data_IF_547333999614
#
_entry.id   IF_547333999614
#
_cell.length_a   1.000
_cell.length_b   1.000
_cell.length_c   1.000
_cell.angle_alpha   90.00
_cell.angle_beta   90.00
_cell.angle_gamma   90.00
#
_symmetry.space_group_name_H-M   'P 1'
#
loop_
_entity.id
_entity.type
_entity.pdbx_description
1 polymer ?
#
# COMPACT_ATOMS: atom_id res chain seq x y z
N UNK A 1 26.40 16.88 -6.65
CA UNK A 1 25.93 16.44 -7.91
C UNK A 1 24.45 16.70 -8.25
N UNK A 2 23.87 17.04 -9.70
CA UNK A 2 22.34 17.56 -9.84
C UNK A 2 22.25 15.73 -9.59
N UNK A 3 22.55 14.73 -10.48
CA UNK A 3 21.47 13.51 -9.93
C UNK A 3 22.01 12.81 -8.78
N UNK A 4 22.87 12.98 -7.97
CA UNK A 4 22.73 13.23 -6.66
C UNK A 4 21.49 13.80 -5.74
N UNK A 5 21.54 14.70 -5.68
CA UNK A 5 20.50 15.59 -5.35
C UNK A 5 19.34 15.21 -5.33
N UNK A 6 18.89 14.70 -6.79
CA UNK A 6 17.81 14.20 -7.48
C UNK A 6 17.33 12.65 -6.86
N UNK A 7 18.24 12.42 -6.74
CA UNK A 7 18.26 11.00 -6.39
C UNK A 7 17.85 10.62 -4.73
N UNK A 8 18.62 11.88 -3.68
CA UNK A 8 18.51 11.89 -2.25
C UNK A 8 17.01 12.51 -2.08
N UNK A 9 16.43 13.61 -3.38
CA UNK A 9 14.69 13.89 -2.56
C UNK A 9 13.82 12.58 -3.38
N UNK A 10 14.08 11.98 -4.03
CA UNK A 10 13.81 10.48 -4.35
C UNK A 10 13.42 9.97 -3.61
N UNK A 11 14.77 9.16 -2.62
CA UNK A 11 14.68 8.60 -1.22
C UNK A 11 14.07 9.57 -0.07
N UNK A 12 13.86 10.42 0.00
CA UNK A 12 13.89 11.13 1.26
C UNK A 12 11.98 11.07 1.45
N UNK A 13 11.27 11.44 -0.18
CA UNK A 13 9.86 11.00 -0.16
C UNK A 13 9.83 10.02 -0.05
N UNK A 14 10.46 9.08 -0.41
CA UNK A 14 10.22 7.71 0.06
C UNK A 14 10.14 6.88 1.43
N UNK A 15 11.24 7.63 1.82
CA UNK A 15 11.49 7.39 3.61
C UNK A 15 9.95 7.97 4.23
N UNK A 16 9.52 9.13 3.53
CA UNK A 16 8.91 10.14 4.08
C UNK A 16 6.97 8.97 4.66
N UNK A 17 7.09 8.41 2.95
CA UNK A 17 6.02 7.87 2.66
C UNK A 17 6.00 6.65 3.88
N UNK A 18 7.13 5.79 3.80
CA UNK A 18 7.30 4.78 5.11
C UNK A 18 7.33 4.87 6.07
N UNK A 19 7.68 5.79 6.61
CA UNK A 19 7.25 6.36 7.94
C UNK A 19 6.09 6.94 8.49
N UNK A 20 5.06 7.41 7.17
CA UNK A 20 3.54 7.23 7.55
C UNK A 20 2.65 6.33 7.28
N UNK A 21 3.12 5.50 6.67
CA UNK A 21 2.59 3.57 6.97
C UNK A 21 2.95 3.13 8.35
N UNK A 22 4.75 3.10 8.87
CA UNK A 22 4.78 2.55 10.21
C UNK A 22 4.16 3.36 11.07
N UNK A 23 3.18 4.68 11.31
CA UNK A 23 2.58 5.11 11.85
C UNK A 23 0.92 4.95 11.56
N UNK A 24 0.74 3.50 10.56
CA UNK A 24 -0.55 3.53 10.26
C UNK A 24 -1.23 4.90 9.64
N UNK A 25 -0.90 5.89 9.08
CA UNK A 25 -1.11 7.28 8.83
C UNK A 25 -1.52 7.03 7.31
N UNK A 26 -2.24 6.11 6.89
CA UNK A 26 -2.58 5.68 5.58
C UNK A 26 -2.65 7.00 4.58
N UNK A 27 -3.65 7.58 5.29
CA UNK A 27 -4.09 9.14 4.88
C UNK A 27 -2.89 9.99 4.31
N UNK A 28 -2.02 10.05 5.05
CA UNK A 28 -0.59 11.22 5.14
C UNK A 28 0.24 10.30 3.60
N UNK A 29 0.22 9.24 4.10
CA UNK A 29 1.06 8.28 2.79
C UNK A 29 0.65 8.34 1.52
N UNK A 30 -0.91 8.25 1.32
CA UNK A 30 -1.55 8.69 0.16
C UNK A 30 -1.27 10.14 -0.33
N UNK A 31 -1.32 11.26 0.39
CA UNK A 31 -0.83 12.62 0.30
C UNK A 31 0.52 12.51 0.11
N UNK A 32 1.27 11.84 0.08
CA UNK A 32 2.94 12.40 -0.03
C UNK A 32 2.73 11.16 -1.69
N UNK A 33 2.62 10.39 -2.10
CA UNK A 33 2.44 9.63 -3.12
C UNK A 33 2.68 10.86 -4.75
N UNK A 34 2.24 12.20 -5.00
CA UNK A 34 2.02 12.98 -5.70
C UNK A 34 3.48 13.09 -5.62
N UNK A 35 3.44 13.73 -4.44
CA UNK A 35 5.21 14.72 -3.88
C UNK A 35 6.11 13.47 -4.71
N UNK A 36 6.08 12.79 -4.45
CA UNK A 36 7.63 11.56 -4.46
C UNK A 36 7.47 11.58 -6.16
N UNK A 37 5.97 11.35 -6.92
CA UNK A 37 6.31 11.70 -8.01
C UNK A 37 7.01 12.13 -9.00
N UNK A 38 6.87 13.09 -8.82
CA UNK A 38 7.20 14.50 -8.98
C UNK A 38 9.07 14.47 -8.79
N UNK A 39 9.09 14.19 -7.41
CA UNK A 39 10.87 13.57 -7.59
C UNK A 39 11.46 12.77 -8.42
N UNK A 40 10.88 11.70 -8.94
CA UNK A 40 11.03 10.76 -9.67
C UNK A 40 10.83 11.33 -10.85
N UNK A 41 10.07 11.90 -11.19
CA UNK A 41 10.47 12.83 -12.99
C UNK A 41 11.68 13.43 -12.53
N UNK A 42 12.20 14.09 -11.57
CA UNK A 42 12.74 14.96 -11.56
C UNK A 42 14.41 14.18 -11.66
N UNK A 43 14.27 12.73 -10.68
CA UNK A 43 15.36 12.11 -10.59
C UNK A 43 15.47 11.12 -12.58
N UNK A 44 14.67 10.69 -13.19
CA UNK A 44 14.61 10.26 -14.47
C UNK A 44 15.18 11.71 -15.17
N UNK A 45 14.90 12.58 -15.54
CA UNK A 45 15.35 13.92 -16.45
C UNK A 45 17.41 13.87 -15.86
N UNK A 46 17.31 13.80 -14.44
CA UNK A 46 18.96 13.92 -14.31
C UNK A 46 19.81 12.70 -14.51
N UNK A 47 19.01 11.42 -14.35
CA UNK A 47 19.41 10.26 -14.63
C UNK A 47 19.51 10.29 -16.23
N UNK A 48 19.10 10.65 -17.31
CA UNK A 48 18.85 10.52 -18.66
C UNK A 48 19.97 11.60 -19.26
N UNK A 49 20.11 12.61 -17.82
CA UNK A 49 21.54 13.43 -18.67
C UNK A 49 23.24 13.38 -17.48
N UNK A 50 22.99 12.22 -16.99
CA UNK A 50 24.00 11.64 -16.06
C UNK A 50 25.18 11.16 -17.27
N UNK A 51 26.46 11.13 -16.62
CA UNK A 51 27.40 10.79 -16.99
C UNK A 51 27.93 9.10 -16.22
N UNK A 52 28.23 8.64 -17.30
CA UNK A 52 28.81 6.68 -16.60
C UNK A 52 29.56 7.05 -15.01
N UNK A 53 30.11 8.00 -15.06
CA UNK A 53 31.09 8.84 -13.35
C UNK A 53 30.29 8.76 -12.63
N UNK A 54 28.80 9.64 -12.61
CA UNK A 54 27.63 10.09 -11.86
C UNK A 54 26.68 8.83 -11.27
N UNK A 55 26.90 8.00 -12.49
CA UNK A 55 25.97 7.26 -12.21
C UNK A 55 27.00 5.70 -11.40
N UNK A 56 28.14 5.91 -11.75
CA UNK A 56 28.79 5.04 -10.68
C UNK A 56 29.07 5.31 -9.48
N UNK A 57 29.11 6.98 -9.48
CA UNK A 57 29.16 7.45 -8.03
C UNK A 57 27.61 7.33 -7.15
N UNK A 58 26.77 7.10 -7.83
CA UNK A 58 25.33 7.08 -7.09
C UNK A 58 25.00 6.10 -6.66
N UNK A 59 25.35 5.09 -7.34
CA UNK A 59 25.34 3.56 -7.27
C UNK A 59 24.74 2.57 -5.97
N UNK A 60 25.42 3.15 -4.92
CA UNK A 60 24.69 2.93 -3.52
C UNK A 60 23.33 3.59 -3.11
N UNK A 61 23.01 4.75 -3.36
CA UNK A 61 21.91 5.13 -3.20
C UNK A 61 21.00 4.87 -4.31
N UNK A 62 21.24 4.47 -5.48
CA UNK A 62 20.24 3.24 -6.27
C UNK A 62 19.94 2.26 -6.03
N UNK A 63 20.93 1.35 -5.48
CA UNK A 63 20.47 0.31 -4.86
C UNK A 63 19.37 0.45 -3.31
N UNK A 64 19.96 1.54 -2.37
CA UNK A 64 18.85 2.02 -1.54
C UNK A 64 17.60 2.13 -2.21
N UNK A 65 17.31 3.50 -3.00
CA UNK A 65 15.78 3.50 -3.09
C UNK A 65 14.93 2.37 -3.74
N UNK A 66 15.99 1.41 -4.61
CA UNK A 66 15.15 0.25 -5.15
C UNK A 66 14.92 -0.97 -4.11
N UNK A 67 15.68 -1.03 -3.37
CA UNK A 67 15.08 -1.74 -1.80
C UNK A 67 13.84 -1.12 -1.42
N UNK A 68 14.16 0.68 -1.00
CA UNK A 68 12.80 1.19 -0.48
C UNK A 68 11.35 1.04 -0.78
N UNK A 69 11.73 0.83 -2.54
CA UNK A 69 10.46 0.57 -3.36
C UNK A 69 9.61 -0.41 -3.42
N UNK A 70 10.66 -1.50 -2.95
CA UNK A 70 10.59 -3.24 -2.72
C UNK A 70 9.49 -2.92 -1.80
N UNK A 71 10.23 -2.48 -0.41
CA UNK A 71 9.35 -2.92 0.83
C UNK A 71 7.87 -1.99 0.42
N UNK A 72 7.84 -1.13 0.39
CA UNK A 72 6.97 -0.08 0.11
C UNK A 72 5.68 -1.08 -0.88
N UNK A 73 6.09 -1.70 -2.01
CA UNK A 73 5.10 -2.69 -3.19
C UNK A 73 5.14 -3.89 -2.08
N UNK A 74 5.76 -4.46 -1.04
CA UNK A 74 5.44 -5.47 -0.09
C UNK A 74 3.87 -5.24 0.67
N UNK A 75 4.51 -4.38 1.40
CA UNK A 75 3.64 -3.89 2.45
C UNK A 75 2.27 -3.28 1.99
N UNK A 76 2.10 -2.51 0.40
CA UNK A 76 1.05 -2.28 -0.12
C UNK A 76 0.43 -3.65 -0.74
N UNK A 77 0.73 -4.62 -1.17
CA UNK A 77 -0.15 -6.21 -1.01
C UNK A 77 -0.37 -6.66 -0.02
N UNK A 78 0.78 -6.33 1.06
CA UNK A 78 0.07 -7.43 1.99
C UNK A 78 -1.20 -6.88 2.52
N UNK A 79 -1.40 -5.72 2.62
CA UNK A 79 -2.70 -4.43 3.23
C UNK A 79 -3.72 -4.61 2.22
N UNK A 80 -3.60 -4.43 0.89
CA UNK A 80 -4.63 -5.04 -0.05
C UNK A 80 -5.39 -6.67 0.62
N UNK A 81 -4.54 -7.76 0.58
CA UNK A 81 -4.61 -8.87 0.80
C UNK A 81 -5.54 -8.87 2.07
N UNK A 82 -5.29 -8.43 3.27
CA UNK A 82 -5.97 -7.87 4.05
C UNK A 82 -7.05 -7.80 4.12
N UNK A 83 -6.92 -6.18 3.71
CA UNK A 83 -8.98 -5.44 2.97
C UNK A 83 -9.09 -6.12 2.01
N UNK A 84 -9.09 -7.02 0.92
CA UNK A 84 -9.68 -8.22 0.42
C UNK A 84 -10.23 -9.28 1.47
N UNK A 85 -9.71 -9.97 2.15
CA UNK A 85 -9.61 -11.16 3.38
C UNK A 85 -11.55 -10.33 4.01
N UNK A 86 -10.78 -9.43 4.55
CA UNK A 86 -11.90 -8.48 5.39
C UNK A 86 -13.40 -8.50 4.72
N UNK A 87 -13.04 -7.87 3.68
CA UNK A 87 -14.71 -7.91 2.32
C UNK A 87 -14.80 -9.12 2.41
N UNK A 88 -14.07 -10.31 2.11
CA UNK A 88 -14.99 -11.86 1.61
C UNK A 88 -15.58 -11.73 3.34
N UNK A 89 -14.99 -11.59 4.36
CA UNK A 89 -15.60 -11.86 5.63
C UNK A 89 -17.03 -11.32 6.29
N UNK A 90 -16.83 -10.13 5.58
CA UNK A 90 -18.56 -9.48 5.63
C UNK A 90 -19.29 -9.72 4.54
N UNK A 91 -18.92 -9.56 3.32
CA UNK A 91 -19.67 -10.54 2.73
C UNK A 91 -20.19 -11.77 2.56
N UNK A 92 -19.34 -12.37 2.97
CA UNK A 92 -20.12 -13.81 3.90
C UNK A 92 -20.75 -14.14 4.46
N UNK A 93 -20.37 -12.98 5.96
CA UNK A 93 -21.07 -13.42 6.86
C UNK A 93 -22.79 -12.71 6.53
N UNK A 94 -23.08 -11.79 5.51
CA UNK A 94 -24.28 -11.36 4.97
C UNK A 94 -25.04 -12.33 4.59
N UNK A 95 -24.55 -13.72 3.91
CA UNK A 95 -25.16 -14.51 3.35
C UNK A 95 -25.35 -15.93 4.24
N UNK A 96 -25.42 -15.33 5.55
CA UNK A 96 -25.66 -16.10 6.67
C UNK A 96 -26.58 -16.21 7.32
N UNK A 97 -27.74 -15.62 6.46
CA UNK A 97 -29.38 -15.96 7.40
C UNK A 97 -29.67 -16.89 8.32
N UNK A 98 -30.21 -16.79 9.89
CA UNK A 98 -29.96 -17.96 10.33
C UNK A 98 -31.13 -18.93 9.79
N UNK A 99 -30.37 -20.24 9.76
CA UNK A 99 -31.59 -21.29 9.25
C UNK A 99 -32.79 -21.12 10.06
N UNK A 100 -33.82 -20.79 9.52
CA UNK A 100 -35.22 -20.86 10.40
C UNK A 100 -35.78 -22.32 11.27
N UNK A 101 -35.77 -22.09 12.45
CA UNK A 101 -36.25 -22.60 13.68
C UNK A 101 -37.39 -23.34 13.21
N UNK A 102 -37.65 -24.57 13.29
CA UNK A 102 -39.01 -25.03 12.60
C UNK A 102 -39.34 -25.13 14.27
N UNK A 103 -40.49 -23.80 14.24
CA UNK A 103 -42.27 -23.82 15.12
C UNK A 103 -42.65 -25.00 14.64
N UNK A 104 -42.57 -25.92 14.82
CA UNK A 104 -43.80 -26.74 14.62
C UNK A 104 -44.70 -27.68 16.36
N UNK A 105 -44.71 -26.41 16.94
CA UNK A 105 -46.30 -26.39 17.56
C UNK A 105 -47.29 -26.36 17.10
N UNK A 106 -47.81 -27.33 16.65
CA UNK A 106 -49.32 -27.48 15.64
C UNK A 106 -50.21 -27.11 17.32
N UNK A 107 -50.78 -25.58 16.30
CA UNK A 107 -51.97 -24.76 17.06
C UNK A 107 -53.17 -25.75 16.76
N UNK A 108 -53.43 -27.27 16.72
CA UNK A 108 -54.11 -28.24 16.32
C UNK A 108 -54.55 -29.40 17.38
N UNK A 109 -54.57 -29.00 18.52
CA UNK A 109 -55.61 -30.32 19.57
C UNK A 109 -56.15 -29.87 20.52
N UNK A 110 -57.47 -28.49 20.34
CA UNK A 110 -58.42 -28.50 20.88
C UNK A 110 -59.69 -28.40 19.88
N UNK A 111 -60.57 -29.51 19.95
CA UNK A 111 -61.87 -29.99 19.74
C UNK A 111 -62.17 -31.26 19.77
N UNK A 112 -62.47 -31.37 21.70
CA UNK A 112 -62.98 -32.09 21.99
C UNK A 112 -64.47 -31.64 21.94
#
# INVERSE_FOLDING_TARGET
MHLENALTQALNRTREIREALDRDDLAGALELIPVRGAAMETLQAAHLGATHTELAACRELFQELHRLDAALQEDAGSRLEEAAGQLHAVTAGQNSRPEKQPCLTSCVDRLV
#
